data_IF_190792919455
#
_entry.id   IF_190792919455
#
_cell.length_a   1.000
_cell.length_b   1.000
_cell.length_c   1.000
_cell.angle_alpha   90.00
_cell.angle_beta   90.00
_cell.angle_gamma   90.00
#
_symmetry.space_group_name_H-M   'P 1'
#
loop_
_entity.id
_entity.type
_entity.pdbx_description
1 polymer ?
#
# COMPACT_ATOMS: atom_id res chain seq x y z
N UNK A 1 -2.02 16.80 -16.00
CA UNK A 1 -2.15 16.13 -14.95
C UNK A 1 -0.51 16.10 -14.77
N UNK A 2 0.10 16.62 -13.26
CA UNK A 2 1.69 15.54 -13.65
C UNK A 2 1.29 14.21 -13.24
N UNK A 3 2.91 13.71 -13.09
CA UNK A 3 2.81 11.78 -13.15
C UNK A 3 2.50 11.86 -11.67
N UNK A 4 2.16 12.42 -10.67
CA UNK A 4 2.15 11.93 -9.47
C UNK A 4 0.69 12.11 -9.09
N UNK A 5 -0.48 12.76 -9.45
CA UNK A 5 -1.74 12.99 -9.54
C UNK A 5 -2.07 11.79 -10.43
N UNK A 6 -1.72 11.47 -11.84
CA UNK A 6 -1.70 10.32 -12.36
C UNK A 6 -1.76 9.03 -11.76
N UNK A 7 -0.76 9.04 -11.24
CA UNK A 7 -0.35 7.50 -10.43
C UNK A 7 -1.33 7.30 -9.12
N UNK A 8 -2.24 8.54 -8.28
CA UNK A 8 -2.91 8.73 -7.34
C UNK A 8 -4.16 8.71 -7.67
N UNK A 9 -4.50 8.90 -8.75
CA UNK A 9 -5.77 8.53 -9.37
C UNK A 9 -5.58 7.44 -9.80
N UNK A 10 -5.09 6.78 -10.09
CA UNK A 10 -4.84 4.67 -10.38
C UNK A 10 -4.96 4.21 -9.46
N UNK A 11 -3.87 4.43 -8.35
CA UNK A 11 -3.56 4.28 -6.80
C UNK A 11 -5.25 4.28 -5.78
N UNK A 12 -5.67 5.37 -6.02
CA UNK A 12 -7.05 5.40 -5.07
C UNK A 12 -7.78 4.90 -5.25
N UNK A 13 -9.12 4.33 -4.69
CA UNK A 13 -10.51 3.28 -4.84
C UNK A 13 -10.52 2.16 -4.45
N UNK A 14 -11.22 1.02 -4.46
CA UNK A 14 -11.59 0.11 -3.72
C UNK A 14 -11.04 -1.22 -4.80
N UNK A 15 -10.46 -2.26 -4.55
CA UNK A 15 -10.06 -3.07 -5.25
C UNK A 15 -10.12 -4.69 -4.22
N UNK A 16 -10.36 -5.29 -5.51
CA UNK A 16 -10.52 -6.80 -4.82
C UNK A 16 -9.73 -7.73 -5.90
N UNK A 17 -9.45 -9.19 -5.53
CA UNK A 17 -8.52 -10.06 -6.08
C UNK A 17 -9.75 -11.19 -6.69
N UNK A 18 -11.15 -11.07 -6.96
CA UNK A 18 -12.11 -12.16 -7.19
C UNK A 18 -11.62 -12.67 -8.24
N UNK A 19 -10.75 -12.18 -9.56
CA UNK A 19 -10.65 -12.70 -10.84
C UNK A 19 -9.07 -13.87 -10.59
N UNK A 20 -8.49 -13.29 -9.99
CA UNK A 20 -7.61 -14.14 -9.69
C UNK A 20 -7.73 -15.57 -9.03
N UNK A 21 -8.69 -15.33 -7.15
CA UNK A 21 -9.30 -16.21 -6.76
C UNK A 21 -10.08 -17.39 -7.96
N UNK A 22 -10.80 -16.69 -8.60
CA UNK A 22 -11.79 -17.81 -9.62
C UNK A 22 -10.63 -18.39 -10.75
N UNK A 23 -9.74 -17.71 -11.10
CA UNK A 23 -8.92 -18.44 -11.92
C UNK A 23 -8.26 -19.52 -10.95
N UNK A 24 -7.63 -19.41 -10.07
CA UNK A 24 -6.73 -20.48 -9.37
C UNK A 24 -7.81 -21.56 -9.00
N UNK A 25 -9.01 -21.31 -8.64
CA UNK A 25 -10.38 -22.30 -8.38
C UNK A 25 -10.43 -23.11 -9.06
N UNK A 26 -10.34 -22.76 -11.06
CA UNK A 26 -10.94 -23.83 -11.75
C UNK A 26 -9.56 -24.19 -12.18
N UNK A 27 -8.57 -23.73 -11.82
CA UNK A 27 -6.95 -24.42 -12.19
C UNK A 27 -6.69 -25.46 -11.15
N UNK A 28 -7.51 -25.49 -10.20
CA UNK A 28 -7.22 -26.54 -8.97
C UNK A 28 -6.13 -25.96 -8.33
N UNK A 29 -5.62 -24.44 -7.90
CA UNK A 29 -4.53 -24.07 -7.74
C UNK A 29 -4.95 -22.90 -7.02
N UNK A 30 -5.13 -23.24 -5.20
CA UNK A 30 -6.05 -22.11 -4.82
C UNK A 30 -4.89 -21.43 -4.14
N UNK A 31 -3.99 -20.72 -4.70
CA UNK A 31 -2.41 -19.96 -3.93
C UNK A 31 -2.61 -19.04 -3.07
N UNK A 32 -3.70 -17.93 -3.34
CA UNK A 32 -4.08 -16.48 -2.46
C UNK A 32 -4.99 -16.54 -2.00
N UNK A 33 -5.37 -15.79 -0.67
CA UNK A 33 -6.16 -15.76 0.07
C UNK A 33 -7.15 -14.59 -1.05
N UNK A 34 -8.47 -14.68 -0.49
CA UNK A 34 -9.37 -13.56 -0.61
C UNK A 34 -8.68 -12.04 -0.49
N UNK A 35 -8.68 -11.54 -0.63
CA UNK A 35 -7.76 -10.17 -0.64
C UNK A 35 -9.09 -8.98 -1.34
N UNK A 36 -9.09 -7.68 -0.68
CA UNK A 36 -9.34 -6.43 -0.99
C UNK A 36 -8.33 -5.14 -0.37
N UNK A 37 -8.04 -4.26 -0.90
CA UNK A 37 -7.70 -3.09 -0.85
C UNK A 37 -8.24 -1.73 -1.31
N UNK A 38 -8.51 -1.06 -0.23
CA UNK A 38 -8.71 0.73 -0.36
C UNK A 38 -7.88 1.56 -0.01
N UNK A 39 -7.74 2.31 -0.65
CA UNK A 39 -6.86 3.28 -0.89
C UNK A 39 -7.42 4.78 -1.25
N UNK A 40 -7.66 5.78 -0.10
CA UNK A 40 -7.99 6.71 0.04
C UNK A 40 -6.71 7.55 0.39
N UNK A 41 -7.45 9.26 -0.14
CA UNK A 41 -6.25 10.42 0.44
C UNK A 41 -6.99 10.72 1.46
N UNK A 42 -5.96 11.33 2.43
CA UNK A 42 -6.36 11.71 3.99
C UNK A 42 -5.59 13.52 4.17
N UNK A 43 -5.46 13.95 3.21
CA UNK A 43 -5.15 15.01 3.23
C UNK A 43 -5.68 16.16 4.16
N UNK A 44 -7.31 15.99 3.85
CA UNK A 44 -7.97 16.84 4.45
C UNK A 44 -8.37 16.38 5.99
N UNK A 45 -7.60 15.52 6.19
CA UNK A 45 -8.02 14.73 7.42
C UNK A 45 -6.58 15.17 8.93
N UNK A 46 -5.44 15.81 7.77
CA UNK A 46 -4.12 16.09 8.83
C UNK A 46 -4.25 18.10 8.69
N UNK A 47 -4.06 18.10 10.12
CA UNK A 47 -4.11 19.21 10.17
C UNK A 47 -2.70 19.67 10.60
N UNK A 48 -2.69 21.26 10.68
CA UNK A 48 -1.11 21.88 10.11
C UNK A 48 -0.43 21.14 9.40
N UNK A 49 -1.02 20.80 8.13
CA UNK A 49 -0.11 20.20 6.60
C UNK A 49 0.37 21.95 6.16
N UNK A 50 1.29 21.81 5.74
CA UNK A 50 1.85 22.94 5.24
C UNK A 50 0.71 23.70 3.71
N UNK A 51 0.60 24.69 3.54
CA UNK A 51 -0.17 24.93 2.64
C UNK A 51 0.68 24.61 0.80
N UNK A 52 1.94 24.52 1.24
CA UNK A 52 2.72 24.63 -0.21
C UNK A 52 3.04 22.80 -0.40
N UNK A 53 2.52 22.17 0.45
CA UNK A 53 2.00 20.34 0.45
C UNK A 53 1.85 20.08 -0.66
N UNK A 54 3.01 19.05 -1.51
CA UNK A 54 3.00 18.55 -2.96
C UNK A 54 2.53 17.89 -2.66
N UNK A 55 2.84 16.40 -1.58
CA UNK A 55 2.22 14.90 -1.54
C UNK A 55 0.71 14.82 -0.92
N UNK A 56 0.91 13.62 -1.34
CA UNK A 56 -0.75 12.71 -0.68
C UNK A 56 -0.05 11.83 0.15
N UNK A 57 -0.65 11.74 1.47
CA UNK A 57 -1.31 11.01 2.59
C UNK A 57 -2.25 10.05 1.88
N UNK A 58 -1.80 8.66 2.30
CA UNK A 58 -3.18 7.32 1.72
C UNK A 58 -3.01 6.82 3.02
N UNK A 59 -4.06 7.28 3.39
CA UNK A 59 -4.92 5.62 4.21
C UNK A 59 -5.09 4.11 3.62
N UNK A 60 -4.03 3.68 3.59
CA UNK A 60 -4.66 2.10 2.78
C UNK A 60 -5.03 1.01 3.40
N UNK A 61 -6.24 0.46 3.40
CA UNK A 61 -6.76 -1.04 4.16
C UNK A 61 -6.80 -2.14 3.29
N UNK A 62 -5.51 -3.09 3.93
CA UNK A 62 -5.18 -4.37 3.34
C UNK A 62 -5.96 -5.13 3.88
N UNK A 63 -6.85 -6.01 3.35
CA UNK A 63 -7.92 -7.05 4.01
C UNK A 63 -7.68 -8.32 3.33
N UNK A 64 -7.74 -9.36 4.33
CA UNK A 64 -7.18 -10.70 4.10
C UNK A 64 -8.29 -11.88 4.51
N UNK A 65 -8.73 -12.57 3.82
CA UNK A 65 -9.83 -13.51 4.63
C UNK A 65 -9.57 -14.83 3.62
N UNK A 66 -8.51 -15.76 4.37
CA UNK A 66 -8.36 -17.18 4.24
C UNK A 66 -9.26 -17.72 4.88
N UNK A 67 -10.74 -17.74 4.92
CA UNK A 67 -11.60 -18.66 5.30
C UNK A 67 -11.55 -19.13 6.73
N UNK A 68 -10.41 -18.88 7.53
CA UNK A 68 -10.21 -18.97 8.75
C UNK A 68 -9.62 -17.61 10.14
N UNK A 69 -9.08 -16.81 9.35
CA UNK A 69 -9.30 -15.75 9.74
C UNK A 69 -9.62 -14.40 8.71
N UNK A 70 -9.94 -13.46 9.26
CA UNK A 70 -9.93 -11.89 9.06
C UNK A 70 -9.11 -10.80 9.33
N UNK A 71 -8.08 -10.66 8.98
CA UNK A 71 -7.31 -9.39 8.66
C UNK A 71 -7.33 -8.41 8.13
N UNK A 72 -7.17 -7.17 8.81
CA UNK A 72 -7.06 -5.71 8.42
C UNK A 72 -6.10 -5.21 8.97
N UNK A 73 -5.54 -4.75 8.30
CA UNK A 73 -3.83 -3.75 8.01
C UNK A 73 -3.69 -2.43 7.46
N UNK A 74 -4.35 -1.37 8.58
CA UNK A 74 -4.15 0.10 7.93
C UNK A 74 -2.65 0.21 7.69
N UNK A 75 -2.22 1.37 6.70
CA UNK A 75 -0.89 2.08 7.15
C UNK A 75 -1.04 3.11 6.40
N UNK A 76 -0.49 3.68 6.92
CA UNK A 76 -0.35 5.34 6.39
C UNK A 76 0.72 5.87 5.42
N UNK A 77 1.08 6.11 4.21
CA UNK A 77 1.75 6.02 3.09
C UNK A 77 1.60 7.92 2.84
N UNK A 78 2.81 8.32 2.40
CA UNK A 78 2.99 9.77 1.65
C UNK A 78 3.66 9.08 0.61
N UNK A 79 3.08 9.49 -0.72
CA UNK A 79 3.41 9.59 -1.78
C UNK A 79 3.53 11.25 -2.18
N UNK A 80 5.05 11.11 -2.85
CA UNK A 80 5.70 12.30 -3.29
C UNK A 80 6.55 12.44 -4.50
N UNK A 81 7.13 13.59 -4.74
CA UNK A 81 8.28 13.43 -5.94
C UNK A 81 9.48 13.61 -5.00
N UNK A 82 10.45 12.85 -5.12
CA UNK A 82 11.61 13.02 -4.71
C UNK A 82 12.44 14.09 -6.01
N UNK A 83 14.07 14.22 -5.84
CA UNK A 83 14.46 15.09 -6.48
C UNK A 83 14.63 15.20 -7.64
N UNK A 84 14.51 13.70 -7.94
CA UNK A 84 14.61 13.71 -9.77
C UNK A 84 13.44 13.01 -10.24
N UNK A 85 12.16 14.08 -9.83
CA UNK A 85 10.66 13.70 -9.82
C UNK A 85 10.25 12.23 -9.94
N UNK A 86 10.81 11.55 -9.18
CA UNK A 86 10.40 10.05 -9.15
C UNK A 86 9.23 10.09 -7.94
N UNK A 87 8.25 9.44 -8.58
CA UNK A 87 7.51 8.82 -7.14
C UNK A 87 7.91 8.59 -6.13
N UNK A 88 8.09 8.53 -5.13
CA UNK A 88 8.32 7.70 -3.44
C UNK A 88 6.98 7.72 -2.46
N UNK A 89 7.37 6.17 -2.39
CA UNK A 89 6.30 6.05 -0.95
C UNK A 89 7.56 5.96 0.31
N UNK A 90 6.88 6.75 0.76
CA UNK A 90 7.28 6.66 2.30
C UNK A 90 6.23 6.35 3.08
N UNK A 91 6.53 5.21 4.29
CA UNK A 91 5.88 4.56 5.18
C UNK A 91 6.20 5.48 6.48
N UNK A 92 4.67 5.62 6.91
CA UNK A 92 4.57 6.76 8.15
C UNK A 92 4.10 5.49 9.39
N UNK A 93 4.20 5.94 10.65
CA UNK A 93 3.65 5.01 11.74
C UNK A 93 2.65 5.90 11.67
N UNK A 94 1.39 4.79 11.99
CA UNK A 94 -0.23 5.15 12.50
C UNK A 94 -0.25 6.10 13.95
N UNK A 95 -0.47 7.33 14.08
CA UNK A 95 -0.65 7.90 15.20
C UNK A 95 -0.97 6.83 16.25
N UNK A 96 -0.03 7.37 17.50
CA UNK A 96 -0.49 6.10 18.89
C UNK A 96 -1.50 6.28 19.54
N UNK A 97 -2.57 7.33 19.42
CA UNK A 97 -3.62 8.12 20.15
C UNK A 97 -4.43 7.67 18.94
N UNK A 98 -4.42 6.90 18.02
CA UNK A 98 -5.55 6.27 17.44
C UNK A 98 -5.79 4.63 16.69
N UNK A 99 -6.61 4.26 17.39
CA UNK A 99 -6.64 2.55 17.18
C UNK A 99 -6.74 2.28 15.56
N UNK A 100 -5.98 1.02 15.44
CA UNK A 100 -6.25 0.46 14.12
C UNK A 100 -7.71 0.21 13.73
N UNK A 101 -8.81 0.03 14.94
CA UNK A 101 -9.79 -0.59 14.33
C UNK A 101 -10.84 1.19 13.52
N UNK A 102 -10.08 2.40 14.24
CA UNK A 102 -10.53 3.53 14.19
C UNK A 102 -9.60 4.19 12.56
N UNK A 103 -8.32 3.87 12.75
CA UNK A 103 -7.55 4.16 10.93
C UNK A 103 -8.24 3.45 9.79
N UNK A 104 -8.74 4.41 9.44
CA UNK A 104 -10.24 3.63 8.41
C UNK A 104 -10.35 4.87 7.81
N UNK A 105 -10.66 4.60 6.17
CA UNK A 105 -11.54 5.78 5.09
C UNK A 105 -12.27 6.16 5.57
N UNK A 106 -13.21 5.03 5.96
CA UNK A 106 -14.44 5.54 6.16
C UNK A 106 -14.96 6.38 7.28
N UNK A 107 -13.90 6.58 8.07
CA UNK A 107 -13.86 7.55 9.84
C UNK A 107 -13.77 8.54 9.09
N UNK A 108 -14.93 9.65 9.27
CA UNK A 108 -14.82 11.03 8.94
C UNK A 108 -14.57 12.15 10.23
N UNK A 109 -14.29 11.33 11.33
CA UNK A 109 -14.10 12.10 12.60
C UNK A 109 -12.09 11.76 12.56
N UNK A 110 -11.97 11.20 11.71
CA UNK A 110 -10.36 11.02 11.63
C UNK A 110 -9.91 11.79 11.58
N UNK A 111 -8.98 12.56 12.44
CA UNK A 111 -8.05 13.60 12.53
C UNK A 111 -6.55 13.28 12.99
N UNK A 112 -5.44 14.21 12.79
CA UNK A 112 -4.38 13.99 12.77
C UNK A 112 -3.51 14.85 12.61
N UNK A 113 -2.45 15.15 13.11
CA UNK A 113 -1.51 16.32 13.28
C UNK A 113 -0.09 16.17 12.80
N UNK A 114 -0.26 16.92 11.44
CA UNK A 114 1.42 16.81 10.32
C UNK A 114 2.20 16.76 11.25
N UNK A 115 2.61 17.75 12.80
CA UNK A 115 3.73 17.87 13.46
C UNK A 115 4.10 16.43 13.88
N UNK A 116 3.34 15.75 14.32
CA UNK A 116 3.63 14.47 15.18
C UNK A 116 3.30 13.60 14.19
N UNK A 117 3.47 13.79 13.23
CA UNK A 117 3.24 12.32 12.07
C UNK A 117 4.87 11.62 12.36
N UNK A 118 5.04 10.73 12.12
CA UNK A 118 6.35 10.16 12.15
C UNK A 118 6.99 9.38 11.13
N UNK A 119 7.90 9.42 10.30
CA UNK A 119 8.42 8.31 9.03
C UNK A 119 8.47 7.11 10.10
N UNK A 120 8.29 5.71 9.25
CA UNK A 120 8.50 4.23 9.65
C UNK A 120 10.33 4.38 9.12
N UNK A 121 10.82 4.63 10.59
CA UNK A 121 12.19 3.67 10.47
C UNK A 121 12.13 1.80 9.78
N UNK A 122 11.18 1.18 9.64
CA UNK A 122 11.19 0.23 9.63
C UNK A 122 11.45 -0.20 7.91
N UNK A 123 10.69 0.80 7.38
CA UNK A 123 10.61 1.04 5.65
C UNK A 123 11.37 1.42 4.68
N UNK A 124 12.49 1.48 4.27
CA UNK A 124 12.89 1.79 3.11
C UNK A 124 11.93 2.41 2.03
N UNK A 125 11.93 3.82 1.96
CA UNK A 125 10.63 4.52 0.96
C UNK A 125 11.35 3.80 -0.80
N UNK A 126 10.02 3.21 -0.95
CA UNK A 126 9.60 2.66 -2.39
C UNK A 126 10.23 3.88 -3.35
N UNK A 127 10.64 3.43 -4.42
CA UNK A 127 10.52 4.67 -6.01
C UNK A 127 10.17 3.56 -6.90
N UNK A 128 9.01 4.31 -7.47
CA UNK A 128 7.98 3.62 -8.84
C UNK A 128 9.23 4.68 -10.50
N UNK A 129 8.88 3.89 -10.90
CA UNK A 129 9.35 4.04 -13.03
C UNK A 129 8.04 3.36 -13.83
N UNK A 130 7.73 4.49 -14.17
CA UNK A 130 6.73 4.19 -15.24
C UNK A 130 7.00 4.27 -16.64
N UNK A 131 6.12 3.26 -17.13
CA UNK A 131 6.73 2.76 -18.99
C UNK A 131 5.26 2.47 -19.37
N UNK A 132 4.80 3.25 -20.37
CA UNK A 132 3.34 2.93 -20.92
C UNK A 132 2.37 2.68 -20.25
N UNK A 133 2.74 3.58 -19.41
CA UNK A 133 0.81 3.43 -18.31
C UNK A 133 0.85 2.66 -17.11
N UNK A 134 2.22 2.13 -17.04
CA UNK A 134 2.65 0.94 -15.95
C UNK A 134 3.51 1.65 -15.02
N UNK A 135 3.09 1.57 -13.52
CA UNK A 135 4.33 2.04 -12.64
C UNK A 135 4.36 0.41 -11.91
N UNK A 136 6.06 0.99 -11.49
CA UNK A 136 6.75 -0.16 -11.08
C UNK A 136 7.35 0.10 -10.09
N UNK A 137 7.15 -0.49 -8.98
CA UNK A 137 7.80 0.01 -7.71
C UNK A 137 8.78 -1.26 -7.00
N UNK A 138 9.82 -1.41 -6.06
CA UNK A 138 10.48 -2.62 -5.47
C UNK A 138 10.76 -1.59 -4.31
N UNK A 139 11.11 -1.87 -3.16
CA UNK A 139 11.67 -1.92 -2.12
C UNK A 139 12.25 -3.14 -1.21
N UNK A 140 13.67 -2.92 -0.09
CA UNK A 140 13.94 -4.31 0.25
C UNK A 140 14.47 -3.59 1.43
N UNK A 141 13.78 -4.21 2.86
CA UNK A 141 13.43 -3.39 4.23
C UNK A 141 14.27 -4.17 4.97
N UNK A 142 15.16 -3.82 5.48
CA UNK A 142 16.18 -5.32 6.77
C UNK A 142 15.64 -4.40 8.33
N UNK A 143 14.99 -5.51 8.60
CA UNK A 143 14.87 -5.76 10.35
C UNK A 143 15.93 -6.29 11.05
N UNK A 144 16.61 -6.82 10.75
CA UNK A 144 17.48 -7.39 10.82
C UNK A 144 18.12 -7.94 10.26
N UNK A 145 19.96 -8.38 9.98
CA UNK A 145 20.42 -8.70 9.58
C UNK A 145 20.27 -10.18 8.89
N UNK A 146 19.32 -11.01 9.55
CA UNK A 146 18.63 -12.23 8.86
C UNK A 146 17.37 -11.88 8.55
N UNK A 147 16.71 -10.86 8.86
CA UNK A 147 15.19 -11.08 8.76
C UNK A 147 15.09 -9.70 7.03
N UNK A 148 14.64 -10.09 6.29
CA UNK A 148 13.96 -8.53 5.19
C UNK A 148 12.37 -9.02 5.15
N UNK A 149 12.15 -7.93 4.32
CA UNK A 149 11.02 -7.26 3.95
C UNK A 149 11.17 -7.22 2.38
N UNK A 150 10.49 -7.33 1.42
CA UNK A 150 10.55 -7.37 0.30
C UNK A 150 8.94 -6.72 -0.62
N UNK A 151 9.02 -5.31 -0.73
CA UNK A 151 7.85 -5.10 -1.40
C UNK A 151 7.85 -4.97 -3.02
N UNK A 152 7.30 -5.40 -3.84
CA UNK A 152 6.93 -4.71 -5.01
C UNK A 152 5.40 -4.72 -5.37
N UNK A 153 5.89 -3.13 -5.98
CA UNK A 153 3.82 -3.07 -6.70
C UNK A 153 4.41 -2.97 -7.99
N UNK A 154 3.09 -3.06 -8.50
CA UNK A 154 2.43 -2.68 -10.07
C UNK A 154 1.02 -1.78 -10.23
N UNK A 155 1.78 -0.43 -10.57
CA UNK A 155 -0.11 0.42 -10.42
C UNK A 155 -0.59 0.64 -11.78
N UNK A 156 -1.55 0.12 -12.44
CA UNK A 156 -2.15 0.72 -13.96
C UNK A 156 -3.23 1.31 -13.47
N UNK A 157 -4.66 1.71 -14.56
CA UNK A 157 -5.33 2.77 -14.24
C UNK A 157 -6.36 1.79 -13.59
N UNK A 158 -6.41 0.34 -14.12
CA UNK A 158 -8.05 -0.87 -13.22
C UNK A 158 -6.62 -1.52 -12.57
N UNK A 159 -5.56 -1.88 -12.44
CA UNK A 159 -5.10 -2.97 -11.92
C UNK A 159 -3.65 -2.76 -10.55
N UNK A 160 -3.80 -2.98 -9.43
CA UNK A 160 -2.68 -3.18 -8.37
C UNK A 160 -2.41 -4.49 -8.23
N UNK A 161 -1.70 -4.75 -8.71
CA UNK A 161 -0.73 -5.78 -8.34
C UNK A 161 0.87 -5.91 -7.03
N UNK A 162 0.15 -6.56 -6.19
CA UNK A 162 1.46 -6.35 -4.91
C UNK A 162 1.86 -7.88 -4.38
N UNK A 163 3.46 -7.71 -4.37
CA UNK A 163 4.23 -8.82 -3.84
C UNK A 163 4.69 -8.61 -2.74
N UNK A 164 4.40 -9.19 -1.36
CA UNK A 164 4.65 -9.11 -0.02
C UNK A 164 5.63 -10.18 0.61
N UNK A 165 6.86 -9.89 1.00
CA UNK A 165 7.63 -11.02 1.25
C UNK A 165 8.58 -11.21 2.31
N UNK A 166 8.06 -11.99 3.70
CA UNK A 166 9.20 -11.67 4.65
C UNK A 166 9.96 -12.81 4.45
N UNK A 167 11.24 -12.66 4.75
CA UNK A 167 12.20 -13.64 4.41
C UNK A 167 13.24 -13.54 5.80
N UNK A 168 13.50 -14.97 6.30
CA UNK A 168 14.38 -15.11 7.80
C UNK A 168 15.65 -16.22 7.11
N UNK A 169 16.55 -15.59 7.22
CA UNK A 169 17.94 -16.88 6.60
C UNK A 169 17.85 -16.69 4.75
N UNK A 170 16.79 -16.31 4.28
CA UNK A 170 16.63 -15.95 2.99
C UNK A 170 15.34 -17.35 2.24
N UNK A 171 15.06 -17.80 3.73
CA UNK A 171 13.51 -18.68 3.48
C UNK A 171 12.21 -17.39 3.65
N UNK A 172 11.13 -17.83 2.89
CA UNK A 172 9.93 -17.47 3.23
C UNK A 172 9.66 -17.66 4.58
N UNK A 173 8.95 -16.43 5.38
CA UNK A 173 8.49 -16.73 6.50
C UNK A 173 6.81 -16.65 6.27
N UNK A 174 6.71 -15.39 5.55
CA UNK A 174 5.13 -14.63 5.05
C UNK A 174 4.87 -14.25 4.15
N UNK A 175 4.12 -14.45 3.20
CA UNK A 175 4.02 -13.58 2.23
C UNK A 175 4.13 -14.87 0.91
N UNK A 176 3.70 -13.49 -0.36
CA UNK A 176 3.94 -14.91 -1.40
C UNK A 176 4.35 -13.85 -2.77
N UNK A 177 5.51 -14.55 -3.26
CA UNK A 177 6.15 -14.20 -4.25
C UNK A 177 5.77 -13.60 -5.41
N UNK A 178 4.60 -14.72 -5.94
CA UNK A 178 3.63 -14.48 -7.05
C UNK A 178 2.53 -13.52 -6.65
N UNK A 179 2.35 -12.15 -7.17
CA UNK A 179 1.73 -10.92 -6.58
C UNK A 179 0.26 -11.55 -6.84
N UNK A 180 -0.11 -10.98 -5.64
CA UNK A 180 -2.01 -10.66 -5.42
C UNK A 180 -2.10 -9.61 -6.35
N UNK A 181 -3.27 -10.15 -7.85
CA UNK A 181 -3.67 -9.20 -8.57
C UNK A 181 -5.13 -9.02 -8.15
N UNK A 182 -4.82 -7.19 -7.95
CA UNK A 182 -6.20 -7.07 -7.41
C UNK A 182 -6.74 -6.43 -8.48
N UNK A 183 -8.42 -6.08 -8.86
CA UNK A 183 -8.97 -5.08 -10.18
C UNK A 183 -9.65 -3.88 -9.54
N UNK A 184 -9.78 -2.75 -9.79
CA UNK A 184 -10.58 -1.88 -9.55
C UNK A 184 -11.79 -2.09 -9.55
N UNK A 185 -12.36 -2.04 -8.54
CA UNK A 185 -13.61 -2.02 -8.37
C UNK A 185 -14.67 -0.52 -8.93
N UNK A 186 -15.52 -0.97 -9.79
CA UNK A 186 -16.11 0.37 -10.58
C UNK A 186 -17.25 0.91 -9.92
#
# INVERSE_FOLDING_TARGET
MNILSKFIDNLCGEFNNEQQISLEEKQGEAMHPKAKHINGICNDRINNLPLDFQGYFIIEESYYDNGKFKNILPHLFLFDLNENNQITLTSYEIPSDISKEDFRNDNMELSMDYNKLQKSEKFVPMVYTESNGVFTGESISFFTPETKFVLKESVTEDTLAVSEVFYKNDKITFGFVEPIIYRKIK
#
